data_IF_253591667049
#
_entry.id   IF_253591667049
#
_cell.length_a   1.000
_cell.length_b   1.000
_cell.length_c   1.000
_cell.angle_alpha   90.00
_cell.angle_beta   90.00
_cell.angle_gamma   90.00
#
_symmetry.space_group_name_H-M   'P 1'
#
loop_
_entity.id
_entity.type
_entity.pdbx_description
1 polymer ?
#
# COMPACT_ATOMS: atom_id res chain seq x y z
N UNK A 1 -21.90 37.22 24.94
CA UNK A 1 -21.97 35.54 24.34
C UNK A 1 -20.78 35.46 23.98
N UNK A 2 -20.62 34.46 24.96
CA UNK A 2 -19.47 33.31 24.66
C UNK A 2 -19.71 32.66 23.50
N UNK A 3 -19.01 32.23 22.49
CA UNK A 3 -18.11 31.49 21.32
C UNK A 3 -18.07 30.36 21.79
N UNK A 4 -18.79 29.63 22.32
CA UNK A 4 -18.18 28.15 22.85
C UNK A 4 -17.68 27.89 21.80
N UNK A 5 -16.05 27.79 21.71
CA UNK A 5 -15.70 26.52 20.67
C UNK A 5 -15.85 25.08 20.67
N UNK A 6 -16.43 24.61 19.85
CA UNK A 6 -16.82 23.61 19.55
C UNK A 6 -15.70 22.59 20.05
N UNK A 7 -15.60 21.24 20.89
CA UNK A 7 -14.85 20.49 21.11
C UNK A 7 -14.93 19.40 19.94
N UNK A 8 -14.28 18.63 19.34
CA UNK A 8 -14.71 18.06 18.46
C UNK A 8 -15.31 16.76 19.69
N UNK A 9 -16.24 16.29 19.19
CA UNK A 9 -17.01 14.67 19.89
C UNK A 9 -15.45 13.77 19.22
N UNK A 10 -16.03 12.54 20.43
CA UNK A 10 -15.40 11.15 19.73
C UNK A 10 -15.90 10.57 18.61
N UNK A 11 -17.12 11.42 18.13
CA UNK A 11 -17.40 10.59 17.22
C UNK A 11 -16.30 11.54 15.55
N UNK A 12 -16.49 13.00 15.85
CA UNK A 12 -15.76 13.45 15.04
C UNK A 12 -14.06 13.04 14.82
N UNK A 13 -13.48 12.70 16.03
CA UNK A 13 -12.37 11.95 15.95
C UNK A 13 -12.14 11.02 15.18
N UNK A 14 -13.46 10.00 15.43
CA UNK A 14 -12.98 8.83 14.29
C UNK A 14 -13.11 9.36 13.08
N UNK A 15 -14.20 10.07 12.76
CA UNK A 15 -14.92 10.51 11.27
C UNK A 15 -13.32 11.33 10.46
N UNK A 16 -12.68 11.82 11.47
CA UNK A 16 -11.25 12.53 11.15
C UNK A 16 -10.48 11.11 10.51
N UNK A 17 -10.07 10.45 11.72
CA UNK A 17 -9.45 9.27 11.40
C UNK A 17 -9.68 8.61 9.82
N UNK A 18 -10.56 8.34 10.02
CA UNK A 18 -11.59 7.57 8.78
C UNK A 18 -11.05 8.98 7.36
N UNK A 19 -11.51 9.73 7.28
CA UNK A 19 -11.32 10.43 6.46
C UNK A 19 -9.60 10.39 5.71
N UNK A 20 -8.62 10.13 6.49
CA UNK A 20 -6.96 10.45 6.64
C UNK A 20 -6.68 9.01 5.93
N UNK A 21 -7.72 7.92 6.32
CA UNK A 21 -7.15 6.28 6.06
C UNK A 21 -8.18 5.71 5.15
N UNK A 22 -9.04 6.58 4.37
CA UNK A 22 -10.10 5.94 3.40
C UNK A 22 -9.62 5.05 2.42
N UNK A 23 -8.55 5.63 1.76
CA UNK A 23 -7.95 5.56 0.25
C UNK A 23 -7.21 4.06 0.89
N UNK A 24 -6.21 3.96 1.85
CA UNK A 24 -5.46 2.91 2.17
C UNK A 24 -6.51 1.94 2.77
N UNK A 25 -7.75 2.19 3.06
CA UNK A 25 -8.69 1.11 3.93
C UNK A 25 -9.69 0.00 2.79
N UNK A 26 -9.61 0.89 1.91
CA UNK A 26 -9.80 0.64 0.37
C UNK A 26 -9.10 -0.59 -0.34
N UNK A 27 -7.98 0.11 -0.35
CA UNK A 27 -6.93 -0.97 -0.62
C UNK A 27 -6.81 -2.33 -0.03
N UNK A 28 -6.69 -2.12 1.48
CA UNK A 28 -6.08 -3.10 2.30
C UNK A 28 -7.50 -4.07 2.45
N UNK A 29 -8.84 -3.78 2.23
CA UNK A 29 -9.95 -4.48 2.26
C UNK A 29 -10.02 -5.56 0.93
N UNK A 30 -9.31 -4.61 -0.28
CA UNK A 30 -9.67 -5.32 -1.83
C UNK A 30 -8.69 -6.52 -1.63
N UNK A 31 -7.22 -6.95 -0.81
CA UNK A 31 -6.59 -7.79 -0.89
C UNK A 31 -6.83 -8.64 0.52
N UNK A 32 -7.90 -8.21 1.24
CA UNK A 32 -7.88 -8.97 2.82
C UNK A 32 -6.96 -8.76 3.40
N UNK A 33 -6.07 -7.50 3.50
CA UNK A 33 -4.98 -7.24 4.68
C UNK A 33 -5.37 -6.05 5.61
N UNK A 34 -6.68 -5.74 5.70
CA UNK A 34 -7.13 -4.82 6.56
C UNK A 34 -7.02 -5.31 7.65
N UNK A 35 -6.75 -5.10 8.97
CA UNK A 35 -6.39 -5.14 10.43
C UNK A 35 -8.11 -5.10 10.75
N UNK A 36 -8.41 -6.78 10.95
CA UNK A 36 -9.79 -6.62 11.98
C UNK A 36 -9.86 -5.60 13.58
N UNK A 37 -11.11 -4.95 13.47
CA UNK A 37 -11.28 -4.81 14.95
C UNK A 37 -12.42 -5.33 15.35
N UNK A 38 -13.07 -4.91 16.87
CA UNK A 38 -13.83 -5.56 17.58
C UNK A 38 -15.50 -5.12 16.71
N UNK A 39 -15.08 -4.23 16.30
CA UNK A 39 -16.35 -3.22 15.22
C UNK A 39 -16.51 -3.55 14.02
N UNK A 40 -15.73 -4.46 13.09
CA UNK A 40 -15.48 -4.68 11.83
C UNK A 40 -17.19 -5.68 11.28
N UNK A 41 -17.15 -5.07 10.42
CA UNK A 41 -18.38 -5.35 9.29
C UNK A 41 -18.23 -6.77 8.89
N UNK A 42 -19.03 -7.58 8.50
CA UNK A 42 -19.07 -8.92 7.77
C UNK A 42 -18.06 -9.41 6.63
N UNK A 43 -18.09 -8.06 6.12
CA UNK A 43 -17.27 -8.63 4.90
C UNK A 43 -15.65 -7.57 5.44
N UNK A 44 -15.01 -7.03 6.43
CA UNK A 44 -14.12 -7.13 6.71
C UNK A 44 -13.24 -8.15 7.88
N UNK A 45 -14.40 -9.25 7.95
CA UNK A 45 -14.03 -10.61 8.68
C UNK A 45 -13.85 -11.51 7.92
N UNK A 46 -14.71 -11.85 6.91
CA UNK A 46 -14.67 -12.82 5.70
C UNK A 46 -13.58 -12.30 4.77
N UNK A 47 -13.33 -11.09 4.60
CA UNK A 47 -12.56 -11.13 3.60
C UNK A 47 -11.00 -11.81 3.17
N UNK A 48 -10.14 -11.70 4.51
CA UNK A 48 -8.97 -12.46 4.66
C UNK A 48 -9.29 -13.54 4.49
N UNK A 49 -10.51 -14.70 5.07
CA UNK A 49 -10.48 -15.84 5.20
C UNK A 49 -10.78 -16.60 3.42
N UNK A 50 -11.30 -15.36 2.39
CA UNK A 50 -11.39 -15.99 1.24
C UNK A 50 -10.39 -15.51 0.51
N UNK A 51 -10.15 -14.59 0.66
CA UNK A 51 -8.86 -13.71 -0.11
C UNK A 51 -7.51 -14.50 0.06
N UNK A 52 -6.90 -14.25 0.91
CA UNK A 52 -5.56 -14.80 1.31
C UNK A 52 -5.41 -16.35 0.95
N UNK A 53 -6.30 -17.51 1.13
CA UNK A 53 -5.74 -18.41 0.47
C UNK A 53 -5.66 -18.43 -0.93
N UNK A 54 -6.72 -17.73 -1.67
CA UNK A 54 -7.13 -17.59 -3.29
C UNK A 54 -6.17 -17.11 -3.61
N UNK A 55 -5.16 -15.83 -3.50
CA UNK A 55 -4.32 -15.27 -3.55
C UNK A 55 -3.09 -16.08 -3.75
N UNK A 56 -2.78 -16.76 -2.40
CA UNK A 56 -1.66 -17.47 -2.10
C UNK A 56 -1.59 -18.41 -3.33
N UNK A 57 -2.85 -19.12 -3.32
CA UNK A 57 -3.01 -20.35 -4.76
C UNK A 57 -2.86 -19.94 -6.17
N UNK A 58 -3.02 -18.44 -6.53
CA UNK A 58 -2.97 -17.86 -7.62
C UNK A 58 -1.50 -17.73 -8.13
N UNK A 59 -0.53 -17.21 -7.03
CA UNK A 59 0.70 -16.68 -6.77
C UNK A 59 1.67 -17.99 -7.19
N UNK A 60 1.01 -19.27 -6.45
CA UNK A 60 1.80 -20.21 -6.53
C UNK A 60 1.19 -21.21 -7.62
N UNK A 61 0.10 -21.32 -8.42
CA UNK A 61 0.26 -21.25 -9.67
C UNK A 61 1.00 -20.99 -10.71
N UNK A 62 1.26 -19.83 -10.70
CA UNK A 62 2.20 -19.02 -11.60
C UNK A 62 3.66 -19.42 -11.13
N UNK A 63 3.87 -18.89 -10.43
CA UNK A 63 5.36 -18.78 -9.34
C UNK A 63 6.07 -20.24 -9.85
N UNK A 64 5.15 -21.60 -9.46
CA UNK A 64 5.89 -22.85 -9.68
C UNK A 64 6.37 -23.23 -10.89
N UNK A 65 5.58 -23.08 -11.92
CA UNK A 65 5.30 -23.32 -13.30
C UNK A 65 6.80 -23.19 -13.75
N UNK A 66 6.92 -21.38 -13.38
CA UNK A 66 7.56 -20.51 -14.02
C UNK A 66 9.47 -20.22 -13.27
N UNK A 67 8.85 -20.80 -11.99
CA UNK A 67 10.53 -21.74 -11.60
C UNK A 67 11.05 -22.28 -12.20
N UNK A 68 10.23 -23.85 -12.92
CA UNK A 68 10.40 -24.80 -13.17
C UNK A 68 10.96 -24.70 -14.46
N UNK A 69 9.99 -23.57 -15.32
CA UNK A 69 10.69 -22.81 -16.75
C UNK A 69 12.77 -22.42 -16.90
N UNK A 70 12.49 -21.77 -15.68
CA UNK A 70 13.56 -21.32 -15.75
C UNK A 70 14.85 -22.39 -15.76
N UNK A 71 14.69 -23.30 -14.85
CA UNK A 71 15.51 -24.16 -14.68
C UNK A 71 15.18 -25.57 -15.60
N UNK A 72 14.43 -26.11 -16.27
CA UNK A 72 14.25 -27.26 -16.78
C UNK A 72 14.02 -27.35 -18.41
N UNK A 73 13.79 -25.92 -18.68
CA UNK A 73 13.13 -25.78 -20.21
C UNK A 73 13.99 -24.45 -21.10
N UNK A 74 14.42 -23.48 -20.62
CA UNK A 74 15.14 -22.35 -20.17
C UNK A 74 16.65 -22.40 -21.14
N UNK A 75 16.52 -22.99 -22.56
CA UNK A 75 17.81 -22.98 -23.14
C UNK A 75 18.35 -21.54 -23.73
N UNK A 76 19.76 -21.47 -22.94
CA UNK A 76 20.09 -20.19 -22.96
C UNK A 76 20.03 -18.99 -22.16
N UNK A 77 20.83 -17.87 -22.24
CA UNK A 77 20.68 -16.95 -20.96
C UNK A 77 20.03 -15.78 -21.48
N UNK A 78 19.44 -15.60 -22.36
CA UNK A 78 18.01 -14.78 -22.59
C UNK A 78 16.88 -15.30 -22.64
N UNK A 79 16.40 -16.67 -23.18
CA UNK A 79 15.44 -17.31 -22.65
C UNK A 79 14.88 -17.21 -20.65
N UNK A 80 16.36 -17.18 -20.19
CA UNK A 80 16.33 -17.57 -18.76
C UNK A 80 16.21 -15.82 -18.29
N UNK A 81 17.13 -15.58 -18.55
CA UNK A 81 16.72 -13.61 -18.33
C UNK A 81 15.11 -12.85 -18.10
N UNK A 82 14.57 -13.45 -19.40
CA UNK A 82 13.03 -12.68 -19.66
C UNK A 82 12.22 -12.89 -18.83
N UNK A 83 11.86 -14.27 -18.34
CA UNK A 83 11.25 -14.41 -17.11
C UNK A 83 11.74 -13.83 -15.66
N UNK A 84 12.94 -13.88 -15.27
CA UNK A 84 13.57 -13.58 -14.19
C UNK A 84 12.92 -11.76 -14.10
N UNK A 85 12.50 -11.02 -14.80
CA UNK A 85 11.83 -9.78 -14.14
C UNK A 85 10.78 -10.21 -13.28
N UNK A 86 9.40 -10.72 -14.09
CA UNK A 86 8.18 -10.90 -13.91
C UNK A 86 7.77 -12.02 -12.48
N UNK A 87 9.19 -12.82 -12.22
CA UNK A 87 9.16 -13.69 -11.09
C UNK A 87 9.80 -12.97 -9.76
N UNK A 88 11.02 -11.82 -10.15
CA UNK A 88 11.36 -11.24 -9.30
C UNK A 88 10.45 -10.06 -8.21
N UNK A 89 9.38 -9.61 -9.38
CA UNK A 89 8.08 -9.15 -8.97
C UNK A 89 7.43 -9.49 -8.37
N UNK A 90 6.83 -10.91 -8.93
CA UNK A 90 5.66 -11.57 -8.02
C UNK A 90 6.39 -11.87 -6.57
N UNK A 91 7.93 -12.34 -6.69
CA UNK A 91 8.49 -12.84 -5.23
C UNK A 91 8.32 -11.76 -4.64
N UNK A 92 8.85 -10.27 -4.78
CA UNK A 92 8.66 -8.81 -4.25
C UNK A 92 7.67 -9.10 -3.51
N UNK A 93 6.67 -8.85 -4.46
CA UNK A 93 5.01 -9.02 -3.97
C UNK A 93 4.40 -9.09 -3.21
N UNK A 94 4.74 -10.72 -3.14
CA UNK A 94 4.47 -11.75 -2.27
C UNK A 94 5.00 -11.50 -0.58
N UNK A 95 6.36 -10.72 -0.80
CA UNK A 95 6.99 -10.53 0.35
C UNK A 95 6.37 -9.47 1.25
N UNK A 96 6.05 -8.67 0.20
CA UNK A 96 5.19 -7.28 0.41
C UNK A 96 3.80 -7.49 1.12
N UNK A 97 3.43 -8.62 0.79
CA UNK A 97 1.89 -9.22 0.82
C UNK A 97 1.69 -9.84 2.21
N UNK A 98 2.80 -10.20 2.54
CA UNK A 98 3.35 -11.11 3.80
C UNK A 98 3.96 -10.53 4.64
N UNK A 99 4.54 -9.32 4.91
CA UNK A 99 4.65 -8.31 5.69
C UNK A 99 3.93 -7.24 6.09
N UNK A 100 2.73 -6.85 5.07
CA UNK A 100 1.62 -6.46 5.35
C UNK A 100 0.45 -7.32 6.61
N UNK A 101 0.67 -8.75 5.94
CA UNK A 101 -0.13 -9.51 6.93
C UNK A 101 0.59 -9.56 8.50
N UNK A 102 1.86 -10.08 8.27
CA UNK A 102 2.22 -9.66 9.82
C UNK A 102 2.87 -8.79 10.72
N UNK A 103 2.26 -7.99 9.63
CA UNK A 103 2.44 -6.39 10.57
C UNK A 103 1.09 -5.96 11.15
N UNK A 104 -0.03 -6.67 11.12
CA UNK A 104 -1.26 -6.16 10.86
C UNK A 104 -2.18 -5.48 12.29
N UNK A 105 -1.20 -6.39 12.87
CA UNK A 105 -1.58 -5.75 14.74
C UNK A 105 -0.32 -4.43 14.88
N UNK A 106 0.55 -4.26 14.40
CA UNK A 106 1.28 -3.09 14.78
C UNK A 106 0.21 -2.07 13.70
N UNK A 107 0.05 -2.42 12.25
CA UNK A 107 -0.77 -1.37 11.67
C UNK A 107 -2.06 -0.72 12.56
N UNK A 108 -2.90 -2.05 12.63
CA UNK A 108 -4.08 -1.52 14.05
C UNK A 108 -3.94 -0.88 15.16
N UNK A 109 -2.47 -0.90 15.69
CA UNK A 109 -2.17 -0.27 17.05
C UNK A 109 -1.48 1.61 16.59
N UNK A 110 -0.59 1.61 15.40
CA UNK A 110 -0.46 3.10 14.89
C UNK A 110 -2.19 3.34 14.33
N UNK A 111 -3.52 2.91 14.29
CA UNK A 111 -4.46 3.46 13.56
C UNK A 111 -5.26 3.71 14.77
N UNK A 112 -5.05 3.17 16.11
CA UNK A 112 -5.62 3.60 16.76
C UNK A 112 -5.02 4.82 17.64
N UNK A 113 -3.68 4.72 17.93
CA UNK A 113 -2.97 6.01 17.83
C UNK A 113 -3.05 7.10 17.36
N UNK A 114 -3.30 7.34 16.05
CA UNK A 114 -4.25 8.68 15.31
C UNK A 114 -5.19 8.67 15.69
N UNK A 115 -5.96 8.01 16.20
CA UNK A 115 -7.08 8.22 16.83
C UNK A 115 -7.28 9.09 18.02
N UNK A 116 -6.19 8.37 18.68
CA UNK A 116 -6.19 9.29 20.20
C UNK A 116 -5.87 10.48 19.92
N UNK A 117 -4.81 10.69 19.41
CA UNK A 117 -4.30 11.79 18.57
C UNK A 117 -5.43 12.89 18.15
N UNK A 118 -6.03 12.49 17.33
CA UNK A 118 -7.22 13.41 17.02
C UNK A 118 -8.29 13.97 18.57
N UNK A 119 -7.98 13.12 19.33
CA UNK A 119 -9.13 13.82 20.41
C UNK A 119 -8.23 14.40 21.32
N UNK A 120 -6.47 14.46 21.11
CA UNK A 120 -6.02 15.53 22.04
C UNK A 120 -6.36 17.17 21.39
N UNK A 121 -6.98 16.99 20.21
CA UNK A 121 -6.60 18.31 19.52
C UNK A 121 -7.85 19.09 19.78
N UNK A 122 -7.28 19.98 21.00
CA UNK A 122 -8.57 20.96 21.40
C UNK A 122 -8.90 22.31 20.88
N UNK A 123 -7.95 22.72 20.11
CA UNK A 123 -8.10 24.07 19.39
C UNK A 123 -8.33 24.12 18.21
N UNK A 124 -9.30 25.13 17.83
CA UNK A 124 -9.73 24.60 16.29
C UNK A 124 -8.28 25.58 15.30
N UNK A 125 -7.71 25.55 15.62
CA UNK A 125 -6.53 26.19 14.94
C UNK A 125 -5.38 24.95 14.80
N UNK A 126 -5.35 23.71 15.92
CA UNK A 126 -4.68 22.84 15.73
C UNK A 126 -5.43 21.66 14.66
N UNK A 127 -6.49 21.76 15.22
CA UNK A 127 -7.27 21.28 14.14
C UNK A 127 -7.08 21.64 12.49
N UNK A 128 -7.01 22.63 12.28
CA UNK A 128 -7.29 22.52 10.55
C UNK A 128 -5.72 22.65 10.30
N UNK A 129 -4.80 23.01 10.58
CA UNK A 129 -3.14 22.28 10.58
C UNK A 129 -3.12 20.76 10.45
N UNK A 130 -4.38 19.74 11.11
CA UNK A 130 -3.80 17.96 11.29
C UNK A 130 -4.91 17.89 10.22
N UNK A 131 -5.91 18.53 9.90
CA UNK A 131 -6.92 18.38 8.83
C UNK A 131 -5.89 18.48 6.95
N UNK A 132 -5.31 20.18 7.48
CA UNK A 132 -4.59 20.15 6.13
C UNK A 132 -3.69 18.96 5.50
N UNK A 133 -2.57 18.84 6.90
CA UNK A 133 -1.88 17.70 6.57
C UNK A 133 -2.67 16.23 6.02
N UNK A 134 -3.90 15.80 6.82
CA UNK A 134 -4.73 14.77 6.30
C UNK A 134 -4.66 14.64 4.82
N UNK A 135 -5.20 15.78 4.36
CA UNK A 135 -5.63 15.75 2.87
C UNK A 135 -4.72 16.03 1.85
N UNK A 136 -3.31 16.72 2.57
CA UNK A 136 -2.27 16.27 1.63
C UNK A 136 -1.98 15.03 1.42
N UNK A 137 -1.80 14.05 2.90
CA UNK A 137 -1.70 12.74 2.94
C UNK A 137 -2.68 11.87 1.75
N UNK A 138 -4.09 12.15 2.21
CA UNK A 138 -4.89 11.41 1.10
C UNK A 138 -4.36 12.14 -0.79
N UNK A 139 -4.28 13.41 -1.10
CA UNK A 139 -4.01 13.69 -2.25
C UNK A 139 -2.91 12.66 -2.48
N UNK A 140 -1.87 12.73 -2.13
CA UNK A 140 -0.23 12.17 -2.24
C UNK A 140 -1.02 10.70 -2.09
N UNK A 141 -1.76 9.71 -1.65
CA UNK A 141 -2.16 8.22 -1.65
C UNK A 141 -2.86 8.12 -2.93
N UNK A 142 -3.66 9.07 -3.56
CA UNK A 142 -4.54 9.14 -4.07
C UNK A 142 -3.33 9.13 -6.10
N UNK A 143 -2.41 9.69 -5.69
CA UNK A 143 -1.51 9.83 -6.75
C UNK A 143 -0.48 9.19 -6.73
N UNK A 144 -0.01 8.49 -5.68
CA UNK A 144 0.74 7.14 -5.65
C UNK A 144 0.13 5.21 -6.28
N UNK A 145 -1.33 5.56 -5.71
CA UNK A 145 -1.79 4.81 -6.29
C UNK A 145 -2.53 4.63 -7.50
N UNK A 146 -2.71 5.70 -8.38
CA UNK A 146 -3.31 6.38 -9.76
C UNK A 146 -1.68 5.55 -10.65
N UNK A 147 -0.59 6.10 -9.91
CA UNK A 147 0.34 5.73 -11.02
C UNK A 147 1.03 4.69 -11.16
N UNK A 148 1.29 4.08 -9.09
CA UNK A 148 1.65 2.53 -9.65
C UNK A 148 0.51 1.43 -10.20
N UNK A 149 -1.06 1.90 -9.82
CA UNK A 149 -1.75 0.78 -10.44
C UNK A 149 -2.11 1.17 -12.05
N UNK A 150 -1.61 2.23 -12.47
CA UNK A 150 -1.55 2.81 -14.20
C UNK A 150 -0.82 2.00 -15.01
N UNK A 151 0.82 2.21 -14.29
CA UNK A 151 1.73 1.52 -14.77
C UNK A 151 1.49 0.15 -14.88
N UNK A 152 1.37 -0.83 -13.96
CA UNK A 152 0.72 -2.23 -13.45
C UNK A 152 -0.28 -2.56 -15.06
N UNK A 153 -1.23 -1.66 -14.86
CA UNK A 153 -2.40 -2.12 -15.99
C UNK A 153 -1.50 -1.59 -17.20
N UNK A 154 -0.73 -0.46 -17.64
CA UNK A 154 -0.56 -0.38 -19.06
C UNK A 154 0.34 -1.45 -19.60
N UNK A 155 1.31 -1.91 -18.31
CA UNK A 155 2.48 -2.79 -18.62
C UNK A 155 1.95 -4.22 -19.27
N UNK A 156 0.40 -4.70 -18.29
CA UNK A 156 -0.27 -5.74 -18.58
C UNK A 156 -0.40 -5.72 -20.09
N UNK A 157 -1.49 -4.97 -20.37
CA UNK A 157 -2.10 -4.35 -21.83
C UNK A 157 -1.44 -4.47 -22.25
N UNK A 158 -0.03 -4.01 -22.30
CA UNK A 158 1.17 -4.19 -23.66
C UNK A 158 1.39 -5.30 -23.84
N UNK A 159 1.36 -6.74 -22.61
CA UNK A 159 1.88 -7.52 -22.44
C UNK A 159 0.73 -8.84 -23.22
N UNK A 160 -0.34 -8.51 -23.12
CA UNK A 160 -1.65 -9.33 -23.68
C UNK A 160 -1.70 -9.18 -25.12
N UNK A 161 -1.56 -7.73 -25.19
CA UNK A 161 -1.85 -7.51 -26.92
C UNK A 161 -0.63 -7.80 -27.81
N UNK A 162 0.46 -7.96 -27.32
CA UNK A 162 1.07 -8.93 -28.34
C UNK A 162 0.90 -10.31 -28.46
N UNK A 163 0.65 -10.48 -29.54
CA UNK A 163 1.33 -11.63 -30.91
C UNK A 163 2.23 -12.24 -31.27
N UNK A 164 2.44 -13.72 -31.25
CA UNK A 164 3.27 -14.21 -31.91
C UNK A 164 3.19 -15.24 -32.44
N UNK A 165 3.11 -15.75 -33.90
CA UNK A 165 2.60 -16.80 -35.09
C UNK A 165 3.74 -17.76 -34.57
N UNK A 166 3.22 -18.42 -33.85
CA UNK A 166 3.87 -20.45 -34.46
C UNK A 166 3.78 -21.06 -35.61
N UNK A 167 4.39 -21.61 -35.93
CA UNK A 167 4.17 -22.71 -36.89
C UNK A 167 4.60 -23.80 -36.80
N UNK A 168 3.43 -24.66 -36.36
CA UNK A 168 3.31 -26.11 -35.72
C UNK A 168 2.65 -26.72 -37.13
N UNK A 169 3.56 -28.04 -37.27
CA UNK A 169 3.23 -28.58 -39.05
C UNK A 169 2.43 -28.35 -39.68
N UNK A 170 3.02 -26.84 -40.39
CA UNK A 170 2.62 -26.31 -41.72
C UNK A 170 1.59 -25.52 -41.57
N UNK A 171 1.07 -25.15 -40.46
CA UNK A 171 -0.15 -24.16 -39.48
C UNK A 171 0.01 -23.36 -38.82
N UNK A 172 0.01 -21.89 -39.83
CA UNK A 172 0.41 -20.67 -38.80
C UNK A 172 -0.64 -20.35 -37.65
N UNK A 173 -0.17 -20.83 -36.17
CA UNK A 173 -1.43 -20.55 -35.50
C UNK A 173 -0.60 -19.23 -34.84
N UNK A 174 -1.78 -18.11 -34.45
CA UNK A 174 -0.77 -17.11 -33.57
C UNK A 174 -1.73 -17.03 -32.06
N UNK A 175 -0.33 -16.96 -31.36
CA UNK A 175 -0.64 -16.96 -30.05
C UNK A 175 -0.53 -15.88 -29.30
N UNK A 176 -0.71 -15.85 -28.18
CA UNK A 176 -0.76 -14.44 -26.69
C UNK A 176 0.53 -15.36 -26.42
N UNK A 177 1.60 -14.40 -26.21
CA UNK A 177 2.97 -14.95 -25.30
C UNK A 177 2.44 -14.98 -24.09
N UNK A 178 3.10 -15.87 -22.71
CA UNK A 178 3.16 -15.45 -21.51
C UNK A 178 4.12 -14.48 -20.91
N UNK A 179 3.82 -13.65 -20.34
CA UNK A 179 4.94 -12.57 -19.76
C UNK A 179 5.83 -13.38 -18.70
N UNK A 180 5.30 -14.79 -18.20
CA UNK A 180 6.22 -15.53 -17.54
C UNK A 180 5.82 -16.90 -18.36
N UNK A 181 6.76 -17.95 -18.98
CA UNK A 181 6.26 -19.16 -19.08
C UNK A 181 6.19 -19.94 -18.25
N UNK A 182 5.19 -20.95 -18.33
CA UNK A 182 4.84 -21.97 -17.17
C UNK A 182 5.77 -23.27 -18.17
N UNK A 183 5.88 -24.06 -16.82
CA UNK A 183 7.15 -25.48 -17.79
C UNK A 183 5.67 -26.14 -17.98
N UNK A 184 6.29 -26.80 -19.80
CA UNK A 184 5.36 -27.45 -20.30
C UNK A 184 4.56 -28.32 -19.83
N UNK A 185 5.64 -29.51 -19.16
CA UNK A 185 4.90 -30.70 -18.03
C UNK A 185 3.74 -30.67 -17.66
N UNK A 186 3.90 -29.21 -16.86
CA UNK A 186 2.84 -28.99 -15.56
C UNK A 186 1.55 -28.20 -16.31
N UNK A 187 1.84 -27.42 -16.96
CA UNK A 187 0.98 -26.68 -17.48
C UNK A 187 1.50 -26.22 -18.99
N UNK A 188 0.70 -27.10 -20.24
CA UNK A 188 0.81 -26.40 -21.59
C UNK A 188 -0.21 -25.51 -22.33
N UNK A 189 -0.10 -24.10 -21.80
CA UNK A 189 -0.44 -22.88 -21.50
C UNK A 189 -0.12 -22.34 -23.34
N UNK A 190 0.68 -22.71 -24.16
CA UNK A 190 0.22 -22.39 -25.51
C UNK A 190 -0.60 -22.02 -26.58
N UNK A 191 -1.85 -23.36 -26.30
CA UNK A 191 -3.13 -22.94 -27.46
C UNK A 191 -4.08 -22.91 -26.09
N UNK A 192 -5.46 -22.20 -26.79
CA UNK A 192 -6.84 -22.07 -26.37
C UNK A 192 -7.48 -23.21 -25.89
N UNK A 193 -8.22 -23.19 -24.22
CA UNK A 193 -8.63 -22.29 -23.48
C UNK A 193 -7.39 -22.20 -22.57
N UNK A 194 -6.06 -23.03 -22.81
CA UNK A 194 -5.32 -22.72 -21.45
C UNK A 194 -4.28 -21.90 -21.49
N UNK A 195 -4.29 -20.69 -22.35
CA UNK A 195 -3.84 -19.63 -22.64
C UNK A 195 -4.42 -18.48 -22.41
N UNK A 196 -5.55 -18.47 -22.15
CA UNK A 196 -5.99 -17.50 -21.87
C UNK A 196 -6.36 -17.24 -20.06
N UNK A 197 -6.71 -18.72 -19.85
CA UNK A 197 -7.04 -18.58 -18.51
C UNK A 197 -5.68 -18.46 -17.62
N UNK A 198 -4.47 -18.64 -18.18
CA UNK A 198 -2.68 -18.18 -17.54
C UNK A 198 -2.92 -16.67 -17.83
N UNK A 199 -3.15 -16.57 -18.80
CA UNK A 199 -2.88 -14.89 -19.01
C UNK A 199 -3.73 -13.80 -17.71
N UNK A 200 -5.30 -14.37 -17.62
CA UNK A 200 -5.60 -14.06 -17.12
C UNK A 200 -5.41 -13.54 -15.18
N UNK A 201 -4.99 -15.44 -15.04
CA UNK A 201 -4.49 -15.45 -13.63
C UNK A 201 -3.26 -14.48 -13.47
N UNK A 202 -2.15 -14.38 -14.79
CA UNK A 202 -1.20 -13.47 -14.34
C UNK A 202 -1.60 -12.12 -14.25
N UNK A 203 -2.03 -11.63 -15.06
CA UNK A 203 -3.09 -9.91 -14.78
C UNK A 203 -3.36 -9.76 -13.36
N UNK A 204 -4.44 -10.76 -12.62
CA UNK A 204 -4.78 -10.91 -11.56
C UNK A 204 -3.38 -11.21 -10.45
N UNK A 205 -2.93 -11.33 -10.52
CA UNK A 205 -1.16 -12.03 -10.00
C UNK A 205 -0.36 -10.76 -9.91
N UNK A 206 -0.32 -10.12 -10.96
CA UNK A 206 0.47 -8.62 -11.14
C UNK A 206 -0.92 -7.44 -10.40
N UNK A 207 -2.31 -7.54 -10.26
CA UNK A 207 -2.84 -6.79 -9.80
C UNK A 207 -2.45 -6.65 -8.15
N UNK A 208 -2.60 -8.60 -7.51
CA UNK A 208 -2.59 -7.98 -5.81
C UNK A 208 -0.99 -7.74 -5.52
N UNK A 209 0.33 -7.95 -6.23
CA UNK A 209 1.44 -7.84 -5.97
C UNK A 209 1.57 -6.64 -6.43
N UNK A 210 0.83 -5.89 -7.39
CA UNK A 210 1.21 -4.28 -7.02
C UNK A 210 0.06 -3.49 -6.14
N UNK A 211 -0.96 -4.11 -5.50
CA UNK A 211 -1.71 -3.70 -4.72
C UNK A 211 -1.22 -3.97 -3.48
N UNK A 212 -0.45 -4.91 -2.80
CA UNK A 212 0.61 -5.35 -1.79
C UNK A 212 1.65 -3.92 -1.31
N UNK A 213 2.09 -3.62 -2.84
CA UNK A 213 3.18 -2.27 -2.25
C UNK A 213 2.42 -1.38 -2.37
N UNK A 214 1.43 -0.93 -3.12
CA UNK A 214 0.34 0.47 -2.85
C UNK A 214 -0.29 0.20 -1.49
N UNK A 215 -0.63 -0.70 -0.74
CA UNK A 215 -0.78 -0.30 0.36
C UNK A 215 -0.05 0.39 1.68
N UNK A 216 1.14 -0.32 1.48
CA UNK A 216 2.40 -0.15 2.07
C UNK A 216 2.66 1.50 1.88
N UNK A 217 2.69 2.09 0.60
CA UNK A 217 3.19 3.44 0.39
C UNK A 217 2.07 4.11 1.15
N UNK A 218 0.64 3.85 0.49
CA UNK A 218 -0.04 4.22 1.37
C UNK A 218 -0.47 4.69 2.69
N UNK A 219 -0.17 3.61 3.35
CA UNK A 219 0.32 3.91 4.96
C UNK A 219 1.19 4.35 5.35
N UNK A 220 2.41 4.63 4.94
CA UNK A 220 3.30 5.34 5.05
C UNK A 220 3.30 6.57 4.83
N UNK A 221 2.66 6.96 3.18
CA UNK A 221 2.26 8.24 3.53
C UNK A 221 1.35 8.44 4.45
N UNK A 222 -0.25 8.54 4.74
CA UNK A 222 -0.57 8.63 5.87
C UNK A 222 -0.07 8.92 7.08
N UNK A 223 0.79 7.48 7.38
CA UNK A 223 1.29 7.83 9.29
C UNK A 223 2.77 9.13 8.91
N UNK A 224 2.93 9.39 7.91
CA UNK A 224 4.76 10.33 7.70
C UNK A 224 3.60 11.62 7.66
N UNK A 225 2.50 11.84 7.18
CA UNK A 225 1.42 13.43 7.03
C UNK A 225 1.35 13.48 8.41
N UNK A 226 0.39 12.20 8.91
CA UNK A 226 -0.20 12.89 10.67
C UNK A 226 1.04 13.07 11.41
N UNK A 227 2.21 12.17 11.27
CA UNK A 227 3.72 12.77 12.19
C UNK A 227 3.31 14.50 11.83
N UNK A 228 3.74 14.86 10.94
CA UNK A 228 3.94 15.89 10.00
C UNK A 228 3.40 17.22 10.73
N UNK A 229 1.66 16.78 10.48
CA UNK A 229 0.64 17.59 11.37
C UNK A 229 0.90 17.62 12.79
N UNK A 230 1.14 16.70 13.58
CA UNK A 230 1.29 16.55 15.38
C UNK A 230 2.73 17.89 15.22
N UNK A 231 3.64 17.73 14.20
CA UNK A 231 5.09 17.93 14.29
C UNK A 231 4.66 19.67 14.22
N UNK A 232 4.00 19.84 13.21
CA UNK A 232 3.44 21.64 12.75
C UNK A 232 2.67 22.33 14.10
N UNK A 233 1.61 21.18 14.89
CA UNK A 233 0.93 21.76 15.94
C UNK A 233 2.06 21.92 17.14
N UNK A 234 2.64 21.07 17.52
CA UNK A 234 3.98 21.01 18.78
C UNK A 234 4.76 22.54 18.06
N UNK A 235 5.46 22.61 17.15
CA UNK A 235 5.92 23.74 16.20
C UNK A 235 4.83 25.08 16.96
N UNK A 236 3.68 25.20 16.74
CA UNK A 236 3.20 26.06 16.63
C UNK A 236 3.32 26.52 18.20
N UNK A 237 2.56 25.66 19.46
CA UNK A 237 2.67 25.62 20.82
C UNK A 237 3.89 26.57 21.20
N UNK A 238 4.78 25.34 20.82
CA UNK A 238 6.28 26.54 21.16
C UNK A 238 6.64 27.32 20.82
N UNK A 239 6.12 27.94 19.42
CA UNK A 239 6.46 29.54 19.33
C UNK A 239 5.21 30.39 20.04
N UNK A 240 4.26 29.81 20.25
CA UNK A 240 3.21 30.41 21.05
C UNK A 240 3.92 30.93 22.92
N UNK A 241 4.53 29.85 23.07
CA UNK A 241 4.96 30.10 24.41
C UNK A 241 6.48 30.06 24.56
N UNK A 242 7.14 30.76 23.21
CA UNK A 242 8.33 31.54 23.38
C UNK A 242 7.72 32.83 23.32
N UNK A 243 6.43 33.15 22.66
CA UNK A 243 5.89 34.47 22.47
C UNK A 243 5.42 34.82 24.11
N UNK A 244 5.29 33.97 24.80
CA UNK A 244 4.62 33.90 26.22
C UNK A 244 5.81 34.43 27.17
N UNK A 245 6.65 33.72 26.72
CA UNK A 245 7.86 33.70 27.97
C UNK A 245 8.89 34.70 27.70
N UNK A 246 9.06 35.07 26.45
CA UNK A 246 10.20 36.19 26.43
C UNK A 246 9.23 37.54 27.45
N UNK A 247 8.37 37.36 27.73
CA UNK A 247 7.71 38.33 28.79
C UNK A 247 7.63 37.53 29.93
N UNK A 248 8.47 36.60 30.77
CA UNK A 248 8.50 35.35 32.04
C UNK A 248 9.23 34.55 31.55
N UNK A 249 10.51 34.21 32.21
CA UNK A 249 11.93 33.96 32.65
C UNK A 249 12.30 33.35 31.64
N UNK A 250 13.60 32.66 31.25
CA UNK A 250 14.17 31.88 30.10
C UNK A 250 14.95 30.89 29.96
N UNK A 251 15.16 30.42 31.39
CA UNK A 251 16.41 29.25 30.96
C UNK A 251 16.20 27.80 30.85
N UNK A 252 14.96 27.33 31.38
CA UNK A 252 14.54 26.00 31.43
C UNK A 252 13.66 25.65 29.95
N UNK A 253 13.73 26.68 29.43
CA UNK A 253 12.52 26.36 28.13
C UNK A 253 13.56 26.33 26.87
N UNK A 254 15.04 26.69 27.15
CA UNK A 254 16.00 27.38 25.93
C UNK A 254 16.95 25.45 25.76
N UNK A 255 16.96 24.79 26.89
CA UNK A 255 17.16 23.31 27.04
C UNK A 255 16.21 22.44 26.54
N UNK A 256 15.14 22.65 26.51
CA UNK A 256 14.41 21.83 25.95
C UNK A 256 14.02 21.91 24.64
N UNK A 257 13.85 23.20 23.93
CA UNK A 257 14.04 23.41 22.61
C UNK A 257 15.46 23.01 21.80
N UNK A 258 16.50 22.80 22.61
CA UNK A 258 17.21 22.37 21.85
C UNK A 258 17.42 20.58 22.01
N UNK A 259 16.33 19.98 22.55
CA UNK A 259 16.68 18.93 22.97
C UNK A 259 15.25 18.24 21.64
N UNK A 260 14.50 18.99 21.25
CA UNK A 260 13.25 18.95 20.62
C UNK A 260 13.79 19.00 19.16
N UNK A 261 14.41 20.22 18.96
CA UNK A 261 15.50 20.63 17.58
C UNK A 261 16.17 19.88 17.00
N UNK A 262 16.81 18.51 18.32
CA UNK A 262 18.14 17.82 17.76
C UNK A 262 17.51 16.71 17.24
N UNK A 263 15.88 16.19 18.09
CA UNK A 263 15.14 15.10 18.19
C UNK A 263 14.81 14.73 16.55
N UNK A 264 14.33 15.69 16.33
CA UNK A 264 13.79 15.98 15.00
C UNK A 264 14.46 15.82 14.01
N UNK A 265 15.87 16.78 13.99
CA UNK A 265 16.98 16.70 12.99
C UNK A 265 17.64 15.18 12.91
N UNK A 266 17.18 14.38 13.88
CA UNK A 266 17.79 12.86 13.90
C UNK A 266 16.96 12.22 13.05
N UNK A 267 15.31 12.62 12.99
CA UNK A 267 14.47 11.78 12.21
C UNK A 267 14.10 12.18 10.63
N UNK A 268 14.91 12.83 10.03
CA UNK A 268 15.55 13.32 8.91
C UNK A 268 17.01 12.58 8.66
#
# INVERSE_FOLDING_TARGET
>A
MSNVKHVPSNADSKKHNDYSLQLSRWFLISIGAWPQTRTSSLIERLSPIVLIPMWSSVVAIITIPGILYVFLEAKGIQMKLSPLVPLFHRIMGFLNYSILLARGKAILECIKHMEEDWRVVQKIEDYEVMMKHAKMGRYMTGVCATFMQGSAFLFNLAATMKTVTLVINNVSTTIHPLSCPAYRKLIDARFSPANEIMITMQVMSSYITNSSTVCICSLAIVFAMHASGQLSMLYTWFNELMKNNAKRNCSVQRKLASIVKHHLRVLW
#
